data_IF_305192367280
#
_entry.id   IF_305192367280
#
_cell.length_a   1.000
_cell.length_b   1.000
_cell.length_c   1.000
_cell.angle_alpha   90.00
_cell.angle_beta   90.00
_cell.angle_gamma   90.00
#
_symmetry.space_group_name_H-M   'P 1'
#
loop_
_entity.id
_entity.type
_entity.pdbx_description
1 polymer ?
#
# COMPACT_ATOMS: atom_id res chain seq x y z
N UNK A 1 25.84 39.23 13.10
CA UNK A 1 26.43 37.57 12.79
C UNK A 1 25.14 36.94 12.84
N UNK A 2 25.34 36.33 11.99
CA UNK A 2 24.80 35.01 11.67
C UNK A 2 24.85 33.94 12.70
N UNK A 3 23.51 33.53 13.45
CA UNK A 3 23.16 32.60 14.37
C UNK A 3 22.49 31.68 13.99
N UNK A 4 22.86 30.23 13.86
CA UNK A 4 22.04 29.09 13.82
C UNK A 4 21.07 29.17 14.70
N UNK A 5 19.88 28.31 15.07
CA UNK A 5 18.99 28.05 15.42
C UNK A 5 19.59 27.36 16.57
N UNK A 6 19.27 27.85 18.03
CA UNK A 6 19.35 26.33 19.03
C UNK A 6 18.80 25.38 18.55
N UNK A 7 18.54 24.15 19.72
CA UNK A 7 18.20 22.69 19.58
C UNK A 7 16.79 23.41 19.47
N UNK A 8 16.34 23.87 20.34
CA UNK A 8 14.94 24.00 20.47
C UNK A 8 14.12 25.03 19.48
N UNK A 9 15.11 26.12 19.05
CA UNK A 9 14.21 27.08 18.01
C UNK A 9 13.87 25.62 16.82
N UNK A 10 14.94 24.91 16.48
CA UNK A 10 15.04 24.05 15.78
C UNK A 10 13.34 23.05 15.53
N UNK A 11 13.86 22.41 16.64
CA UNK A 11 12.49 21.77 17.28
C UNK A 11 11.40 22.20 17.10
N UNK A 12 10.91 23.26 17.45
CA UNK A 12 9.78 24.03 17.16
C UNK A 12 9.62 24.44 15.57
N UNK A 13 10.50 24.69 14.69
CA UNK A 13 10.19 24.84 13.76
C UNK A 13 9.98 23.76 13.24
N UNK A 14 10.90 22.26 12.92
CA UNK A 14 10.40 21.07 12.94
C UNK A 14 8.72 20.65 13.08
N UNK A 15 8.78 20.91 14.21
CA UNK A 15 7.39 20.52 15.19
C UNK A 15 6.51 21.32 14.19
N UNK A 16 6.28 22.86 12.93
CA UNK A 16 5.55 23.41 12.59
C UNK A 16 5.70 22.65 11.09
N UNK A 17 6.55 22.07 10.50
CA UNK A 17 5.97 21.26 9.06
C UNK A 17 5.00 20.17 8.57
N UNK A 18 4.51 21.04 7.69
CA UNK A 18 3.60 19.73 6.94
C UNK A 18 4.15 18.13 7.36
N UNK A 19 3.12 17.38 7.96
CA UNK A 19 3.75 15.95 7.89
C UNK A 19 2.50 15.19 6.99
N UNK A 20 2.66 13.59 7.00
CA UNK A 20 2.60 13.15 5.78
C UNK A 20 2.47 11.93 6.43
N UNK A 21 1.38 10.66 6.30
CA UNK A 21 1.23 9.66 6.50
C UNK A 21 1.79 8.63 5.68
N UNK A 22 2.14 7.69 5.39
CA UNK A 22 2.88 6.60 4.07
C UNK A 22 1.65 5.71 4.29
N UNK A 23 1.62 5.09 3.26
CA UNK A 23 1.32 3.44 2.93
C UNK A 23 2.30 2.92 1.96
N UNK A 24 1.69 1.41 2.47
CA UNK A 24 2.68 0.99 1.20
C UNK A 24 1.65 -0.34 1.04
N UNK A 25 1.80 -0.74 -0.37
CA UNK A 25 0.69 -1.75 -0.90
C UNK A 25 1.29 -2.81 -1.66
N UNK A 26 1.10 -4.15 -1.64
CA UNK A 26 1.68 -5.22 -2.41
C UNK A 26 0.31 -5.21 -3.41
N UNK A 27 0.81 -5.35 -4.64
CA UNK A 27 0.21 -6.03 -6.17
C UNK A 27 0.70 -7.32 -6.18
N UNK A 28 -0.28 -8.49 -5.83
CA UNK A 28 0.03 -9.93 -5.52
C UNK A 28 -0.59 -10.72 -6.90
N UNK A 29 -0.25 -11.33 -7.52
CA UNK A 29 -1.10 -12.25 -8.88
C UNK A 29 -0.68 -13.16 -8.58
N UNK A 30 -1.89 -13.98 -9.48
CA UNK A 30 -1.56 -15.66 -9.71
C UNK A 30 -1.38 -15.50 -11.10
N UNK A 31 -1.05 -17.24 -11.68
CA UNK A 31 -0.65 -16.98 -13.19
C UNK A 31 -1.80 -16.46 -14.06
N UNK A 32 -3.18 -16.36 -13.37
CA UNK A 32 -4.09 -16.26 -14.65
C UNK A 32 -3.90 -14.65 -14.65
N UNK A 33 -3.44 -13.68 -13.61
CA UNK A 33 -3.33 -12.25 -13.65
C UNK A 33 -4.60 -11.69 -12.73
N UNK A 34 -4.94 -12.64 -11.97
CA UNK A 34 -5.93 -12.24 -11.07
C UNK A 34 -4.86 -11.80 -9.85
N UNK A 35 -5.85 -10.76 -9.30
CA UNK A 35 -5.52 -9.62 -8.38
C UNK A 35 -5.46 -10.38 -6.93
N UNK A 36 -4.82 -10.52 -5.68
CA UNK A 36 -5.26 -11.16 -4.33
C UNK A 36 -5.92 -9.86 -4.05
N UNK A 37 -6.61 -9.61 -3.33
CA UNK A 37 -7.51 -8.74 -2.39
C UNK A 37 -7.37 -9.57 -1.13
N UNK A 38 -8.01 -8.46 -0.33
CA UNK A 38 -8.53 -9.03 1.34
C UNK A 38 -9.69 -8.08 2.07
N UNK A 39 -10.55 -8.76 2.21
CA UNK A 39 -11.70 -8.50 2.85
C UNK A 39 -11.39 -7.62 4.71
N UNK A 40 -11.44 -6.41 4.80
CA UNK A 40 -11.50 -5.87 6.17
C UNK A 40 -12.59 -5.96 6.77
N UNK A 41 -12.87 -6.25 8.38
CA UNK A 41 -13.27 -6.30 9.41
C UNK A 41 -13.72 -5.09 9.32
N UNK A 42 -13.44 -4.16 9.05
CA UNK A 42 -14.03 -2.46 9.52
C UNK A 42 -14.65 -1.97 8.65
N UNK A 43 -15.22 -1.96 7.42
CA UNK A 43 -14.99 -1.76 6.27
C UNK A 43 -15.85 -2.02 5.05
N UNK A 44 -16.70 -1.58 4.58
CA UNK A 44 -17.09 -2.63 2.90
C UNK A 44 -16.41 -3.26 1.84
N UNK A 45 -15.22 -2.03 1.69
CA UNK A 45 -14.62 -2.25 0.74
C UNK A 45 -13.57 -3.13 0.85
N UNK A 46 -13.14 -3.73 -0.17
CA UNK A 46 -12.15 -4.83 -0.12
C UNK A 46 -10.86 -3.79 -0.67
N UNK A 47 -9.77 -3.97 -0.05
CA UNK A 47 -8.16 -4.04 -0.63
C UNK A 47 -7.32 -4.48 -1.01
N UNK A 48 -6.02 -4.32 -1.07
CA UNK A 48 -5.19 -5.18 -1.08
C UNK A 48 -4.12 -5.21 -0.08
N UNK A 49 -3.29 -6.39 0.17
CA UNK A 49 -2.05 -6.69 1.31
C UNK A 49 -1.08 -5.43 1.62
N UNK A 50 -1.25 -4.52 2.83
CA UNK A 50 -0.04 -3.85 2.76
C UNK A 50 -0.75 -2.75 4.15
N UNK A 51 -0.04 -1.55 4.29
CA UNK A 51 -0.25 -0.93 5.43
C UNK A 51 -0.16 0.54 5.91
N UNK A 52 -0.11 0.88 7.15
CA UNK A 52 0.95 2.04 6.92
C UNK A 52 2.36 1.93 7.43
N UNK A 53 3.39 2.31 6.82
CA UNK A 53 4.24 2.37 7.05
C UNK A 53 4.93 2.98 8.18
N UNK A 54 5.84 2.35 9.56
CA UNK A 54 5.85 2.72 11.12
C UNK A 54 7.24 3.33 10.62
N UNK A 55 7.29 4.35 11.66
CA UNK A 55 8.48 5.65 12.27
C UNK A 55 9.79 4.93 11.76
N UNK A 56 10.72 5.19 11.38
CA UNK A 56 12.29 4.91 10.96
C UNK A 56 12.00 3.26 10.05
N UNK A 57 11.17 3.03 9.69
CA UNK A 57 11.20 1.78 8.35
C UNK A 57 10.45 2.44 7.02
N UNK A 58 11.54 1.95 5.91
CA UNK A 58 11.08 2.27 4.64
C UNK A 58 9.88 1.80 3.89
N UNK A 59 9.43 2.68 2.97
CA UNK A 59 7.72 1.97 2.36
C UNK A 59 8.24 0.40 1.85
N UNK A 60 9.28 -0.15 1.34
CA UNK A 60 9.02 -1.52 0.75
C UNK A 60 9.21 -2.21 1.93
N UNK A 61 9.81 -1.91 2.75
CA UNK A 61 9.74 -2.84 4.24
C UNK A 61 8.78 -3.17 5.27
N UNK A 62 8.17 -1.83 5.18
CA UNK A 62 6.92 -2.09 5.70
C UNK A 62 5.32 -3.08 4.98
N UNK A 63 5.83 -2.47 3.52
CA UNK A 63 4.81 -3.21 2.78
C UNK A 63 5.16 -4.77 2.92
N UNK A 64 6.01 -5.04 2.78
CA UNK A 64 6.38 -6.92 2.92
C UNK A 64 5.91 -7.09 4.37
N UNK A 65 6.61 -6.57 5.26
CA UNK A 65 5.95 -6.65 6.86
C UNK A 65 4.41 -6.86 6.87
N UNK A 66 3.55 -5.71 6.37
CA UNK A 66 2.46 -6.26 6.66
C UNK A 66 2.02 -7.12 5.46
N UNK A 67 2.51 -7.53 4.55
CA UNK A 67 1.84 -8.63 3.57
C UNK A 67 2.15 -10.32 4.42
N UNK A 68 3.20 -10.51 5.25
CA UNK A 68 3.51 -11.69 6.20
C UNK A 68 2.72 -11.26 7.48
N UNK A 69 2.03 -10.51 7.86
CA UNK A 69 1.30 -9.93 9.11
C UNK A 69 -0.29 -10.37 8.93
N UNK A 70 -0.83 -9.63 7.80
CA UNK A 70 -1.85 -10.03 7.28
C UNK A 70 -2.47 -11.46 6.14
N UNK A 71 -1.26 -11.83 5.61
CA UNK A 71 -1.87 -12.67 4.78
C UNK A 71 -0.65 -14.33 5.13
N UNK A 72 0.22 -13.92 5.81
CA UNK A 72 1.13 -14.89 6.11
C UNK A 72 2.10 -15.46 4.42
N UNK A 73 2.38 -14.55 4.28
CA UNK A 73 3.02 -14.60 2.73
C UNK A 73 4.51 -14.37 2.90
N UNK A 74 5.60 -15.02 2.54
CA UNK A 74 6.80 -14.63 2.84
C UNK A 74 7.43 -14.50 1.14
N UNK A 75 7.48 -13.10 0.61
CA UNK A 75 7.85 -12.59 -0.52
C UNK A 75 8.90 -12.02 -1.45
N UNK A 76 9.51 -12.30 -2.26
CA UNK A 76 10.99 -11.35 -2.42
C UNK A 76 10.55 -9.97 -2.65
N UNK A 77 10.43 -9.00 -2.04
CA UNK A 77 10.04 -7.85 -2.53
C UNK A 77 10.55 -7.33 -4.09
N UNK A 78 9.55 -6.95 -4.59
CA UNK A 78 9.69 -6.55 -5.69
C UNK A 78 9.77 -4.68 -6.11
N UNK A 79 9.90 -4.48 -7.24
CA UNK A 79 10.12 -3.00 -7.71
C UNK A 79 8.63 -1.99 -7.72
N UNK A 80 9.62 -1.22 -7.32
CA UNK A 80 8.02 0.37 -6.91
C UNK A 80 7.46 0.42 -8.70
N UNK A 81 5.81 0.43 -8.46
CA UNK A 81 4.91 0.40 -9.44
C UNK A 81 4.34 1.55 -9.30
N UNK A 82 3.70 2.23 -8.52
CA UNK A 82 3.20 3.44 -8.02
C UNK A 82 3.71 4.25 -6.88
N UNK A 83 3.83 5.93 -7.21
CA UNK A 83 3.63 6.77 -5.42
C UNK A 83 2.30 7.50 -6.31
N UNK A 84 1.41 7.43 -5.28
CA UNK A 84 0.19 7.84 -5.14
C UNK A 84 0.22 9.05 -3.99
N UNK A 85 -0.40 10.55 -4.25
CA UNK A 85 -0.43 11.35 -3.51
C UNK A 85 -2.06 11.80 -2.87
N UNK A 86 -2.11 11.24 -1.70
CA UNK A 86 -3.82 11.12 -1.18
C UNK A 86 -3.98 12.73 -0.25
N UNK A 87 -4.79 13.38 -0.39
CA UNK A 87 -5.56 14.70 -0.02
C UNK A 87 -5.93 14.55 1.49
N UNK A 88 -5.96 15.23 2.48
CA UNK A 88 -6.47 14.82 3.46
C UNK A 88 -8.33 14.42 3.18
N UNK A 89 -8.67 13.57 3.98
CA UNK A 89 -10.59 13.56 3.85
C UNK A 89 -10.67 13.36 4.93
N UNK A 90 -11.78 13.85 5.73
CA UNK A 90 -12.13 13.27 7.02
C UNK A 90 -11.05 13.77 8.05
N UNK A 91 -11.11 12.55 8.99
CA UNK A 91 -10.20 12.60 9.71
C UNK A 91 -8.77 12.08 9.78
N UNK A 92 -8.43 11.95 8.32
CA UNK A 92 -7.28 11.66 8.35
C UNK A 92 -6.54 12.65 6.88
N UNK A 93 -5.56 13.03 7.28
CA UNK A 93 -4.73 13.53 6.82
C UNK A 93 -3.87 13.26 5.84
N UNK A 94 -3.14 14.06 4.95
CA UNK A 94 -2.68 13.71 3.85
C UNK A 94 -1.42 12.97 3.82
N UNK A 95 -1.83 11.97 2.71
CA UNK A 95 -0.63 10.43 2.66
C UNK A 95 -0.01 10.26 1.42
N UNK A 96 0.74 9.75 1.47
CA UNK A 96 1.72 9.26 -0.18
C UNK A 96 1.37 7.78 0.08
N UNK A 97 1.25 6.99 -0.70
CA UNK A 97 1.14 5.52 -1.20
C UNK A 97 1.74 5.04 -2.44
N UNK A 98 2.52 3.96 -1.76
CA UNK A 98 3.58 3.56 -2.44
C UNK A 98 2.87 2.23 -3.50
N UNK A 99 2.98 1.49 -4.21
CA UNK A 99 2.27 0.30 -4.51
C UNK A 99 3.44 -0.57 -5.29
N UNK A 100 3.93 -1.92 -4.46
CA UNK A 100 4.77 -2.24 -4.75
C UNK A 100 4.62 -4.17 -5.77
N UNK A 101 5.42 -4.39 -6.28
CA UNK A 101 5.03 -5.46 -7.23
C UNK A 101 5.66 -7.07 -5.64
N UNK A 102 4.42 -7.52 -5.69
CA UNK A 102 4.50 -8.71 -4.84
C UNK A 102 4.46 -10.36 -5.58
N UNK A 103 5.30 -9.82 -6.97
CA UNK A 103 5.27 -11.11 -7.70
C UNK A 103 3.68 -11.95 -8.26
N UNK A 104 3.91 -13.08 -8.77
CA UNK A 104 2.71 -13.73 -8.92
C UNK A 104 3.01 -15.25 -8.31
N UNK A 105 1.98 -15.55 -7.21
CA UNK A 105 2.27 -17.38 -6.92
C UNK A 105 0.92 -18.05 -7.42
N UNK A 106 0.84 -19.13 -6.93
CA UNK A 106 -0.19 -19.80 -7.63
C UNK A 106 -1.62 -19.66 -6.96
N UNK A 107 -2.55 -19.90 -7.03
CA UNK A 107 -3.62 -19.70 -6.43
C UNK A 107 -4.18 -20.19 -5.61
N UNK A 108 -3.89 -21.27 -5.60
CA UNK A 108 -3.85 -22.04 -4.47
C UNK A 108 -2.65 -22.37 -3.46
N UNK A 109 -2.00 -21.76 -3.53
CA UNK A 109 -1.00 -21.22 -2.25
C UNK A 109 -1.67 -21.26 -0.97
N UNK A 110 -1.21 -21.05 -0.13
CA UNK A 110 -1.85 -21.50 1.78
C UNK A 110 -1.73 -20.16 1.90
N UNK A 111 -2.92 -18.92 2.09
CA UNK A 111 -2.99 -17.88 2.85
C UNK A 111 -3.57 -18.12 4.39
N UNK A 112 -3.52 -17.33 5.09
CA UNK A 112 -3.84 -17.19 6.41
C UNK A 112 -4.00 -15.89 6.94
N UNK A 113 -5.36 -15.51 6.85
CA UNK A 113 -5.34 -14.39 7.16
C UNK A 113 -5.36 -13.72 8.45
N UNK A 114 -5.08 -12.47 8.90
CA UNK A 114 -5.06 -11.61 10.09
C UNK A 114 -6.64 -11.48 10.81
N UNK A 115 -7.20 -12.29 11.43
CA UNK A 115 -8.64 -12.61 12.05
C UNK A 115 -8.51 -11.21 12.55
N UNK A 116 -7.35 -10.59 13.70
CA UNK A 116 -7.74 -9.34 14.32
C UNK A 116 -8.59 -8.37 12.96
N UNK A 117 -8.00 -8.53 12.17
CA UNK A 117 -8.38 -7.06 10.75
C UNK A 117 -9.39 -7.54 9.77
N UNK A 118 -8.88 -8.50 9.17
CA UNK A 118 -9.63 -9.70 8.32
C UNK A 118 -10.34 -10.44 8.05
N UNK A 119 -11.35 -10.38 7.37
CA UNK A 119 -12.13 -11.35 7.33
C UNK A 119 -12.07 -12.47 6.27
N UNK A 120 -11.46 -12.28 5.23
CA UNK A 120 -11.28 -12.90 3.90
C UNK A 120 -10.19 -12.69 3.22
N UNK A 121 -9.82 -13.93 1.66
CA UNK A 121 -8.70 -12.82 0.51
C UNK A 121 -10.12 -13.66 -0.22
N UNK A 122 -9.47 -13.25 -1.69
CA UNK A 122 -10.13 -13.65 -2.93
C UNK A 122 -9.37 -13.18 -3.78
N UNK A 123 -9.25 -14.02 -5.15
CA UNK A 123 -8.22 -13.72 -6.56
C UNK A 123 -9.54 -12.91 -7.37
N UNK A 124 -9.40 -11.70 -7.72
CA UNK A 124 -10.28 -10.89 -8.65
C UNK A 124 -9.33 -10.49 -9.78
N UNK A 125 -9.92 -10.77 -11.33
CA UNK A 125 -9.75 -10.67 -11.96
C UNK A 125 -9.76 -8.76 -12.06
N UNK A 126 -8.66 -8.25 -13.10
CA UNK A 126 -8.85 -6.69 -13.44
C UNK A 126 -9.99 -6.25 -14.00
N UNK A 127 -10.53 -6.62 -14.55
CA UNK A 127 -11.80 -6.10 -15.09
C UNK A 127 -12.82 -5.99 -13.93
N UNK A 128 -12.70 -6.87 -12.86
CA UNK A 128 -13.78 -6.89 -11.87
C UNK A 128 -13.78 -6.38 -10.63
N UNK A 129 -12.29 -4.81 -10.48
CA UNK A 129 -11.69 -4.53 -9.48
C UNK A 129 -12.55 -3.84 -8.62
N UNK A 130 -13.13 -2.82 -9.97
CA UNK A 130 -14.00 -1.46 -9.52
C UNK A 130 -15.66 -2.43 -8.64
N UNK A 131 -16.02 -3.46 -8.81
CA UNK A 131 -16.72 -4.13 -8.02
C UNK A 131 -16.55 -4.17 -6.34
N UNK A 132 -15.29 -4.39 -6.11
CA UNK A 132 -14.80 -4.62 -5.21
C UNK A 132 -14.20 -3.60 -4.16
N UNK A 133 -13.47 -2.62 -5.09
CA UNK A 133 -12.32 -1.57 -4.25
C UNK A 133 -13.37 0.01 -4.60
N UNK A 134 -12.99 0.63 -3.68
CA UNK A 134 -12.92 2.08 -3.92
C UNK A 134 -12.20 2.64 -5.60
N UNK A 135 -13.03 3.85 -5.59
CA UNK A 135 -12.65 4.14 -7.27
C UNK A 135 -11.29 4.37 -7.24
N UNK A 136 -10.53 5.33 -6.05
CA UNK A 136 -8.95 5.86 -5.71
C UNK A 136 -8.32 4.52 -5.70
N UNK A 137 -8.52 3.40 -5.12
CA UNK A 137 -7.84 2.41 -4.88
C UNK A 137 -7.49 1.48 -6.77
N UNK A 138 -8.97 1.26 -6.84
CA UNK A 138 -9.08 0.28 -7.89
C UNK A 138 -8.36 1.35 -9.24
N UNK A 139 -8.14 2.88 -9.09
CA UNK A 139 -7.43 3.35 -10.23
C UNK A 139 -6.14 3.18 -10.12
N UNK A 140 -5.71 3.23 -8.59
CA UNK A 140 -3.92 2.93 -8.21
C UNK A 140 -3.45 1.85 -8.89
N UNK A 141 -4.72 1.02 -8.55
CA UNK A 141 -4.29 -0.38 -8.81
C UNK A 141 -3.76 -0.49 -10.42
N UNK A 142 -4.75 -0.25 -11.58
CA UNK A 142 -4.88 -0.42 -13.04
C UNK A 142 -3.43 0.15 -13.14
N UNK A 143 -3.05 1.46 -12.71
CA UNK A 143 -1.73 2.36 -12.68
C UNK A 143 -0.70 1.18 -12.69
N UNK A 144 -0.52 0.43 -11.40
CA UNK A 144 0.50 -0.67 -10.86
C UNK A 144 0.58 -1.23 -11.80
N UNK A 145 -0.73 -2.21 -12.66
CA UNK A 145 -0.55 -2.95 -13.74
C UNK A 145 -0.48 -2.91 -15.04
N UNK A 146 -0.67 -1.86 -15.17
CA UNK A 146 -0.06 -0.41 -16.60
C UNK A 146 1.72 -0.71 -16.62
N UNK A 147 1.96 0.15 -14.99
CA UNK A 147 3.31 0.18 -15.13
C UNK A 147 4.23 -1.42 -14.67
N UNK A 148 3.89 -1.91 -14.55
CA UNK A 148 4.45 -3.60 -14.73
C UNK A 148 4.62 -4.18 -15.84
N UNK A 149 3.21 -4.19 -16.53
CA UNK A 149 3.28 -4.06 -18.57
C UNK A 149 4.57 -3.36 -18.66
N UNK A 150 4.47 -2.24 -18.84
CA UNK A 150 5.50 -1.02 -19.63
C UNK A 150 7.03 -0.76 -18.71
N UNK A 151 6.98 -1.69 -18.05
CA UNK A 151 8.15 -1.35 -16.89
C UNK A 151 9.16 -0.35 -16.46
N UNK A 152 7.48 0.40 -16.06
CA UNK A 152 7.56 1.96 -15.80
C UNK A 152 7.38 2.25 -14.21
N UNK A 153 7.02 3.56 -13.84
CA UNK A 153 7.17 3.69 -12.44
C UNK A 153 5.72 4.96 -12.57
N UNK A 154 4.36 4.44 -12.04
CA UNK A 154 3.71 5.81 -12.36
C UNK A 154 3.66 6.24 -10.95
N UNK A 155 2.97 7.94 -11.35
CA UNK A 155 3.02 9.04 -10.33
C UNK A 155 1.48 9.28 -9.99
N UNK A 156 1.22 9.22 -9.58
CA UNK A 156 -0.54 9.89 -9.40
C UNK A 156 -0.63 10.64 -8.54
#
# INVERSE_FOLDING_TARGET
MSSYLSEPELKKFVDSLPTRRLAAEALIRDPQGRVLLVEPNYKSDWTVPGGTVEAGEDPRTGCFREVVEEVGLHLAPGRLLVVAHGVAMGVWGDSVSFVYDGGVIEADTPITVQEEELLSHRWTAPEELDAYLRPGLAHRLRAALAALADGTVAEL
#
